data_IF_780707617672
#
_entry.id   IF_780707617672
#
_cell.length_a   1.000
_cell.length_b   1.000
_cell.length_c   1.000
_cell.angle_alpha   90.00
_cell.angle_beta   90.00
_cell.angle_gamma   90.00
#
_symmetry.space_group_name_H-M   'P 1'
#
loop_
_entity.id
_entity.type
_entity.pdbx_description
1 polymer ?
#
# COMPACT_ATOMS: atom_id res chain seq x y z
N UNK A 1 3.56 -15.13 2.48
CA UNK A 1 4.09 -14.28 1.66
C UNK A 1 2.79 -13.38 1.66
N UNK A 2 1.51 -13.52 2.01
CA UNK A 2 0.13 -13.12 2.22
C UNK A 2 -0.17 -12.04 3.59
N UNK A 3 0.85 -12.81 4.12
CA UNK A 3 0.37 -11.67 6.05
C UNK A 3 1.52 -10.62 6.50
N UNK A 4 2.63 -10.38 5.25
CA UNK A 4 3.24 -9.84 5.58
C UNK A 4 2.62 -7.86 5.53
N UNK A 5 1.60 -7.70 4.66
CA UNK A 5 1.08 -6.82 4.58
C UNK A 5 0.06 -5.88 5.24
N UNK A 6 0.05 -6.47 6.63
CA UNK A 6 -0.87 -6.34 7.94
C UNK A 6 0.03 -5.28 9.31
N UNK A 7 1.18 -5.10 9.28
CA UNK A 7 1.66 -4.95 10.52
C UNK A 7 3.35 -4.31 10.64
N UNK A 8 3.32 -3.07 10.92
CA UNK A 8 4.89 -2.59 11.03
C UNK A 8 5.54 -3.50 11.86
N UNK A 9 5.48 -3.90 13.11
CA UNK A 9 6.18 -4.57 13.78
C UNK A 9 6.12 -5.92 13.25
N UNK A 10 5.52 -7.02 13.08
CA UNK A 10 5.47 -8.72 12.24
C UNK A 10 6.46 -8.36 11.01
N UNK A 11 6.27 -7.28 10.50
CA UNK A 11 6.73 -6.76 9.18
C UNK A 11 8.19 -6.90 9.36
N UNK A 12 8.82 -6.59 10.56
CA UNK A 12 10.01 -6.37 10.50
C UNK A 12 10.59 -7.89 10.85
N UNK A 13 9.89 -8.80 11.98
CA UNK A 13 10.24 -9.86 12.36
C UNK A 13 10.30 -11.02 10.90
N UNK A 14 8.90 -10.79 10.59
CA UNK A 14 9.42 -11.56 9.12
C UNK A 14 10.03 -11.49 8.37
N UNK A 15 10.45 -10.53 8.10
CA UNK A 15 11.83 -9.77 7.02
C UNK A 15 13.17 -10.94 7.27
N UNK A 16 13.28 -10.80 8.72
CA UNK A 16 14.52 -11.43 9.30
C UNK A 16 14.46 -12.75 9.23
N UNK A 17 13.42 -13.92 9.30
CA UNK A 17 12.92 -14.73 8.77
C UNK A 17 12.85 -15.55 7.47
N UNK A 18 12.56 -14.65 6.77
CA UNK A 18 12.18 -14.49 5.17
C UNK A 18 14.05 -14.96 4.54
N UNK A 19 14.74 -13.52 5.22
CA UNK A 19 16.16 -13.62 4.64
C UNK A 19 17.02 -14.84 5.09
N UNK A 20 16.41 -15.15 6.60
CA UNK A 20 16.79 -16.26 6.91
C UNK A 20 17.00 -17.74 5.93
N UNK A 21 15.54 -17.86 5.40
CA UNK A 21 14.88 -18.75 4.44
C UNK A 21 16.08 -18.90 3.30
N UNK A 22 15.68 -17.17 2.53
CA UNK A 22 16.71 -17.17 1.58
C UNK A 22 17.86 -17.98 1.55
N UNK A 23 18.69 -17.54 2.72
CA UNK A 23 20.10 -18.20 2.96
C UNK A 23 20.02 -19.41 2.73
N UNK A 24 19.45 -20.58 3.27
CA UNK A 24 18.99 -21.91 3.89
C UNK A 24 18.70 -22.16 2.47
N UNK A 25 17.89 -21.98 1.72
CA UNK A 25 17.04 -22.07 -0.03
C UNK A 25 18.70 -22.04 -0.93
N UNK A 26 19.39 -21.29 -0.58
CA UNK A 26 20.45 -20.48 -1.35
C UNK A 26 21.87 -21.67 -1.16
N UNK A 27 22.19 -22.01 0.06
CA UNK A 27 23.11 -22.72 0.03
C UNK A 27 22.74 -24.39 -0.07
N UNK A 28 21.51 -24.67 0.37
CA UNK A 28 20.75 -26.11 -0.62
C UNK A 28 21.07 -26.30 -1.90
N UNK A 29 20.47 -25.55 -2.97
CA UNK A 29 20.52 -25.69 -3.79
C UNK A 29 21.21 -24.85 -5.03
N UNK A 30 22.02 -24.14 -4.43
CA UNK A 30 22.88 -23.12 -5.31
C UNK A 30 22.52 -22.07 -6.33
N UNK A 31 21.53 -21.41 -5.71
CA UNK A 31 20.37 -20.96 -6.54
C UNK A 31 20.30 -19.46 -5.88
N UNK A 32 20.47 -18.44 -6.33
CA UNK A 32 20.28 -16.77 -5.74
C UNK A 32 18.21 -16.33 -6.25
N UNK A 33 18.27 -16.25 -4.57
CA UNK A 33 16.88 -15.61 -5.39
C UNK A 33 16.66 -14.30 -4.81
N UNK A 34 16.45 -13.06 -5.58
CA UNK A 34 16.32 -11.84 -4.46
C UNK A 34 15.19 -11.85 -4.12
N UNK A 35 15.43 -11.18 -2.88
CA UNK A 35 14.05 -10.94 -1.90
C UNK A 35 13.98 -8.91 -1.97
N UNK A 36 12.83 -8.93 -2.53
CA UNK A 36 12.31 -7.40 -2.62
C UNK A 36 11.73 -6.97 -1.38
N UNK A 37 11.69 -5.91 -0.33
CA UNK A 37 11.38 -5.49 0.49
C UNK A 37 10.13 -4.54 0.34
N UNK A 38 8.94 -4.45 0.24
CA UNK A 38 7.88 -4.05 0.87
C UNK A 38 7.03 -3.27 2.11
N UNK A 39 6.56 -2.20 2.01
CA UNK A 39 5.96 -1.43 3.34
C UNK A 39 6.88 -1.34 4.18
N UNK A 40 6.72 -0.17 4.98
CA UNK A 40 7.07 0.68 5.89
C UNK A 40 8.58 0.95 5.41
N UNK A 41 8.93 1.03 4.40
CA UNK A 41 10.00 1.86 3.78
C UNK A 41 9.82 3.56 3.12
N UNK A 42 10.68 3.96 3.59
CA UNK A 42 9.75 5.91 3.69
C UNK A 42 11.00 6.60 3.15
N UNK A 43 12.55 6.21 3.33
CA UNK A 43 13.49 7.06 3.50
C UNK A 43 14.78 6.10 3.00
N UNK A 44 15.51 6.82 2.81
CA UNK A 44 17.08 6.56 2.82
C UNK A 44 17.42 5.53 3.77
N UNK A 45 16.99 5.67 5.54
CA UNK A 45 17.80 5.01 6.52
C UNK A 45 16.98 3.75 5.99
N UNK A 46 15.66 3.71 6.07
CA UNK A 46 15.25 2.32 6.01
C UNK A 46 15.04 1.84 4.71
N UNK A 47 15.87 1.88 3.59
CA UNK A 47 16.40 1.14 2.17
C UNK A 47 17.46 0.85 2.94
N UNK A 48 18.31 1.28 3.05
CA UNK A 48 19.93 0.78 3.66
C UNK A 48 19.50 -0.04 5.14
N UNK A 49 18.55 0.48 6.08
CA UNK A 49 18.24 -0.76 6.87
C UNK A 49 17.91 -1.84 6.31
N UNK A 50 16.84 -2.32 5.47
CA UNK A 50 16.38 -2.82 4.79
C UNK A 50 17.74 -4.21 3.85
N UNK A 51 18.45 -3.00 3.14
CA UNK A 51 19.81 -3.80 2.82
C UNK A 51 20.42 -4.58 3.70
N UNK A 52 21.13 -3.68 4.67
CA UNK A 52 22.20 -3.88 5.62
C UNK A 52 21.01 -5.57 6.19
N UNK A 53 19.80 -5.68 6.24
CA UNK A 53 19.21 -7.10 6.67
C UNK A 53 19.30 -8.04 5.58
N UNK A 54 19.97 -7.96 4.42
CA UNK A 54 20.17 -8.96 3.20
C UNK A 54 19.03 -9.16 2.46
N UNK A 55 18.54 -7.87 1.76
CA UNK A 55 17.51 -7.64 1.04
C UNK A 55 18.44 -7.52 -0.11
N UNK A 56 18.00 -7.43 -1.43
CA UNK A 56 18.64 -7.09 -2.50
C UNK A 56 17.80 -5.77 -3.29
N UNK A 57 16.43 -5.71 -2.60
CA UNK A 57 15.58 -4.09 -3.36
C UNK A 57 14.70 -3.99 -2.23
N UNK A 58 14.54 -2.76 -2.51
CA UNK A 58 13.06 -2.18 -1.99
C UNK A 58 11.94 -1.44 -2.81
N UNK A 59 10.37 -1.71 -2.17
CA UNK A 59 10.08 -1.10 -3.30
C UNK A 59 8.76 -0.23 -2.15
N UNK A 60 8.72 1.41 -3.42
CA UNK A 60 8.13 2.57 -2.38
C UNK A 60 7.19 2.59 -3.20
N UNK A 61 5.72 2.64 -2.82
CA UNK A 61 4.59 3.87 -3.30
C UNK A 61 4.01 4.48 -3.23
N UNK A 62 4.12 4.79 -2.02
CA UNK A 62 2.95 5.77 -1.08
C UNK A 62 3.09 7.58 -1.43
N UNK A 63 4.86 7.38 -1.30
CA UNK A 63 5.68 8.63 -1.45
C UNK A 63 5.98 8.83 -2.99
N UNK A 64 5.48 8.30 -4.02
CA UNK A 64 5.47 8.71 -5.52
C UNK A 64 3.90 8.73 -6.13
N UNK A 65 2.99 8.59 -5.00
CA UNK A 65 1.95 9.14 -5.61
C UNK A 65 1.26 10.80 -4.86
N UNK A 66 2.43 10.95 -3.75
CA UNK A 66 2.29 12.65 -3.50
C UNK A 66 4.06 13.14 -4.66
N UNK A 67 3.86 12.76 -5.84
CA UNK A 67 4.92 13.55 -7.19
C UNK A 67 3.70 14.08 -8.00
N UNK A 68 4.42 15.25 -8.55
CA UNK A 68 4.00 15.92 -9.93
C UNK A 68 3.53 15.37 -10.68
N UNK A 69 4.58 14.55 -11.26
CA UNK A 69 4.16 12.79 -12.37
C UNK A 69 3.25 12.28 -12.18
N UNK A 70 2.75 11.77 -10.43
CA UNK A 70 1.46 11.02 -10.72
C UNK A 70 0.04 11.63 -11.22
N UNK A 71 -0.10 11.20 -11.86
CA UNK A 71 -1.60 11.05 -12.63
C UNK A 71 -2.78 10.90 -12.22
N UNK A 72 -2.93 10.66 -10.60
CA UNK A 72 -3.96 11.11 -10.27
C UNK A 72 -4.25 12.62 -9.85
N UNK A 73 -5.50 12.41 -9.28
CA UNK A 73 -6.08 13.93 -9.12
C UNK A 73 -5.61 14.57 -8.56
N UNK A 74 -5.65 16.21 -8.29
CA UNK A 74 -5.31 16.45 -7.25
C UNK A 74 -5.67 16.47 -5.66
N UNK A 75 -7.12 15.87 -5.92
CA UNK A 75 -7.91 15.66 -4.53
C UNK A 75 -7.07 14.43 -4.30
N UNK A 76 -7.11 13.27 -4.97
CA UNK A 76 -6.24 12.24 -4.39
C UNK A 76 -4.97 12.44 -3.41
N UNK A 77 -3.96 13.29 -4.45
CA UNK A 77 -2.91 13.35 -4.00
C UNK A 77 -2.83 14.50 -2.27
N UNK A 78 -4.02 15.74 -2.51
CA UNK A 78 -3.79 16.03 -1.26
C UNK A 78 -4.36 14.81 -0.20
N UNK A 79 -5.10 14.36 -0.10
CA UNK A 79 -5.89 12.65 0.71
C UNK A 79 -4.58 12.22 1.35
N UNK A 80 -3.17 12.17 0.67
CA UNK A 80 -2.24 11.46 1.15
C UNK A 80 -1.69 12.68 2.10
N UNK A 81 -1.31 13.85 1.31
CA UNK A 81 -0.76 15.18 2.52
C UNK A 81 -1.86 15.67 3.70
N UNK A 82 -2.86 15.23 3.73
CA UNK A 82 -3.44 15.43 4.48
C UNK A 82 -4.23 14.67 5.82
N UNK A 83 -3.17 12.93 5.39
CA UNK A 83 -3.42 12.32 5.91
C UNK A 83 -2.76 12.09 7.38
N UNK A 84 -3.05 11.56 8.47
CA UNK A 84 -2.45 11.45 9.74
C UNK A 84 -2.54 9.69 10.01
N UNK A 85 -1.19 9.55 11.25
CA UNK A 85 -1.07 8.29 11.29
C UNK A 85 -2.50 7.72 11.87
N UNK A 86 -3.19 8.14 12.75
CA UNK A 86 -4.06 7.53 13.38
C UNK A 86 -5.30 7.76 12.10
N UNK A 87 -5.11 7.94 10.81
CA UNK A 87 -6.06 7.82 10.28
C UNK A 87 -6.02 6.47 8.74
N UNK A 88 -4.73 5.89 9.25
CA UNK A 88 -4.20 4.73 8.75
C UNK A 88 -5.03 3.19 9.37
N UNK A 89 -5.94 2.90 8.65
CA UNK A 89 -6.51 1.74 9.59
C UNK A 89 -6.63 0.40 8.06
N UNK A 90 -6.39 -1.12 8.93
CA UNK A 90 -7.02 -1.96 7.98
C UNK A 90 -7.90 -2.71 7.81
N UNK A 91 -8.54 -2.39 6.44
CA UNK A 91 -10.03 -3.63 6.12
C UNK A 91 -10.06 -4.46 5.29
N UNK A 92 -11.64 -4.65 4.83
CA UNK A 92 -11.63 -5.94 5.02
C UNK A 92 -11.80 -5.78 3.07
N UNK A 93 -11.12 -6.29 2.12
CA UNK A 93 -10.64 -6.05 0.81
C UNK A 93 -11.57 -7.06 0.07
N UNK A 94 -12.22 -6.92 -0.90
CA UNK A 94 -13.66 -8.22 -1.65
C UNK A 94 -12.45 -8.91 -2.27
N UNK A 95 -11.00 -8.58 -2.51
CA UNK A 95 -10.12 -9.22 -3.15
C UNK A 95 -9.85 -10.62 -2.39
N UNK A 96 -10.35 -10.70 -0.76
CA UNK A 96 -9.98 -11.55 -0.06
C UNK A 96 -9.06 -11.78 1.11
N UNK A 97 -7.75 -10.35 0.85
CA UNK A 97 -6.67 -9.67 1.28
C UNK A 97 -7.12 -8.64 2.26
N UNK A 98 -7.00 -8.07 3.57
CA UNK A 98 -6.87 -7.18 3.96
C UNK A 98 -5.93 -6.07 3.15
N UNK A 99 -6.31 -5.17 3.58
CA UNK A 99 -5.44 -3.71 2.61
C UNK A 99 -5.81 -2.70 3.84
N UNK A 100 -4.80 -1.57 3.83
CA UNK A 100 -4.15 -0.64 4.82
C UNK A 100 -4.83 0.28 4.10
N UNK A 101 -5.39 1.45 4.33
CA UNK A 101 -6.21 2.63 3.91
C UNK A 101 -6.37 3.54 4.85
N UNK A 102 -6.45 4.87 4.00
CA UNK A 102 -7.20 5.73 5.01
C UNK A 102 -8.70 6.26 5.04
N UNK A 103 -8.93 6.45 6.43
CA UNK A 103 -9.77 6.35 7.09
C UNK A 103 -11.10 7.60 6.83
N UNK A 104 -11.56 7.68 5.29
CA UNK A 104 -12.40 8.67 5.24
C UNK A 104 -14.09 8.69 5.10
N UNK A 105 -14.42 9.13 4.66
CA UNK A 105 -16.26 9.30 4.67
C UNK A 105 -16.69 7.72 3.79
N UNK A 106 -16.14 7.33 2.98
CA UNK A 106 -16.33 5.60 2.19
C UNK A 106 -15.99 4.45 3.16
N UNK A 107 -14.65 4.25 3.92
CA UNK A 107 -14.72 3.82 4.81
C UNK A 107 -15.91 3.83 6.38
N UNK A 108 -16.07 4.96 6.73
CA UNK A 108 -16.96 4.95 7.96
C UNK A 108 -18.46 4.83 7.57
N UNK A 109 -19.01 5.09 6.37
CA UNK A 109 -19.79 3.84 5.57
C UNK A 109 -20.22 3.19 5.56
N UNK A 110 -18.57 2.08 5.09
CA UNK A 110 -18.35 0.49 5.32
C UNK A 110 -18.71 0.47 6.69
N UNK A 111 -18.11 0.65 7.91
CA UNK A 111 -18.47 0.40 8.95
C UNK A 111 -19.48 0.24 9.73
N UNK A 112 -20.77 1.02 9.02
CA UNK A 112 -22.13 1.00 9.47
C UNK A 112 -23.28 -0.04 8.71
N UNK A 113 -22.64 -0.27 7.43
CA UNK A 113 -23.37 -1.00 6.28
C UNK A 113 -22.80 -1.44 4.43
N UNK A 114 -23.18 -1.93 4.19
CA UNK A 114 -22.42 -2.41 2.84
C UNK A 114 -23.20 -1.34 1.73
N UNK A 115 -21.96 -0.79 0.74
CA UNK A 115 -22.52 -0.33 -0.18
C UNK A 115 -23.04 -0.96 -1.48
N UNK A 116 -24.25 -0.46 -1.88
CA UNK A 116 -25.00 -1.22 -3.20
C UNK A 116 -24.11 -0.95 -4.16
N UNK A 117 -24.10 -2.27 -5.47
CA UNK A 117 -22.88 -2.49 -5.94
C UNK A 117 -23.94 -2.13 -7.43
N UNK A 118 -24.29 -0.72 -7.74
CA UNK A 118 -25.04 -0.49 -8.83
C UNK A 118 -24.76 -1.06 -10.71
N UNK A 119 -23.64 -1.27 -10.67
CA UNK A 119 -22.91 -1.51 -12.31
C UNK A 119 -21.54 -2.97 -11.77
N UNK A 120 -21.97 -4.07 -12.30
CA UNK A 120 -20.31 -4.77 -12.14
C UNK A 120 -19.18 -4.24 -13.14
N UNK A 121 -18.39 -4.41 -12.95
CA UNK A 121 -17.27 -4.45 -13.91
C UNK A 121 -16.51 -5.36 -14.32
N UNK A 122 -17.09 -6.52 -13.51
CA UNK A 122 -16.47 -8.16 -13.96
C UNK A 122 -14.64 -8.25 -14.05
N UNK A 123 -14.23 -7.54 -12.98
CA UNK A 123 -12.95 -7.54 -12.82
C UNK A 123 -12.01 -8.37 -12.16
N UNK A 124 -12.72 -8.72 -11.32
CA UNK A 124 -12.46 -10.38 -10.58
C UNK A 124 -13.16 -11.74 -10.50
N UNK A 125 -12.70 -12.70 -10.73
CA UNK A 125 -13.19 -14.03 -11.47
C UNK A 125 -14.45 -15.08 -10.18
N UNK A 126 -13.85 -14.57 -9.24
CA UNK A 126 -14.48 -15.35 -8.02
C UNK A 126 -15.24 -13.54 -7.04
N UNK A 127 -15.67 -12.62 -7.15
CA UNK A 127 -16.33 -11.94 -7.21
C UNK A 127 -18.08 -11.62 -7.37
N UNK A 128 -19.02 -12.50 -6.05
CA UNK A 128 -20.04 -11.76 -5.75
C UNK A 128 -20.76 -11.15 -5.56
N UNK A 129 -20.99 -9.98 -6.69
CA UNK A 129 -21.69 -8.55 -6.36
C UNK A 129 -22.65 -9.00 -5.25
N UNK A 130 -23.48 -9.65 -4.83
CA UNK A 130 -24.43 -9.58 -4.38
C UNK A 130 -24.15 -9.97 -2.69
N UNK A 131 -22.71 -10.45 -2.32
CA UNK A 131 -22.01 -10.88 -1.03
C UNK A 131 -20.98 -9.79 -0.67
N UNK A 132 -20.58 -9.43 -1.60
CA UNK A 132 -18.99 -8.31 -0.91
C UNK A 132 -19.85 -7.44 -0.57
N UNK A 133 -18.70 -6.27 0.44
CA UNK A 133 -19.02 -4.70 0.90
C UNK A 133 -19.46 -3.88 -0.17
N UNK A 134 -18.49 -4.23 -1.40
CA UNK A 134 -18.45 -3.07 -2.34
C UNK A 134 -18.00 -3.44 -2.88
N UNK A 135 -17.81 -2.37 -4.54
CA UNK A 135 -17.12 -2.82 -5.64
C UNK A 135 -15.49 -2.30 -5.51
N UNK A 136 -14.61 -2.59 -5.51
CA UNK A 136 -13.22 -2.32 -5.46
C UNK A 136 -12.73 -1.35 -6.72
N UNK A 137 -13.43 -1.74 -7.73
CA UNK A 137 -12.96 -1.11 -9.20
C UNK A 137 -13.63 -0.02 -8.99
N UNK A 138 -14.68 0.06 -8.47
CA UNK A 138 -15.61 1.35 -8.62
C UNK A 138 -14.96 2.19 -7.70
N UNK A 139 -14.56 1.81 -6.18
CA UNK A 139 -14.13 2.63 -5.33
C UNK A 139 -12.62 3.31 -5.66
N UNK A 140 -11.58 2.68 -6.33
CA UNK A 140 -10.87 2.90 -6.52
C UNK A 140 -10.63 3.88 -8.07
N UNK A 141 -11.94 3.72 -8.98
CA UNK A 141 -11.63 4.63 -9.94
C UNK A 141 -12.34 6.01 -9.41
N UNK A 142 -13.34 6.23 -8.61
CA UNK A 142 -13.68 7.43 -7.89
C UNK A 142 -12.40 7.97 -7.07
N UNK A 143 -11.67 7.21 -6.26
CA UNK A 143 -10.74 8.07 -5.07
C UNK A 143 -9.56 8.94 -6.20
N UNK A 144 -9.39 7.55 -7.25
CA UNK A 144 -8.21 8.46 -8.53
C UNK A 144 -8.54 9.84 -9.08
N UNK A 145 -9.79 9.60 -9.44
CA UNK A 145 -10.74 10.90 -10.10
C UNK A 145 -11.19 11.78 -9.44
N UNK A 146 -10.73 11.81 -8.14
CA UNK A 146 -10.77 13.21 -6.87
C UNK A 146 -12.21 13.26 -6.12
N UNK A 147 -12.91 12.07 -6.31
CA UNK A 147 -14.09 12.09 -5.50
C UNK A 147 -14.05 11.23 -4.37
N UNK A 148 -12.89 11.09 -4.08
CA UNK A 148 -12.34 11.23 -2.03
C UNK A 148 -13.03 10.38 -1.48
N UNK A 149 -14.11 10.82 -1.10
CA UNK A 149 -15.37 10.63 -0.31
C UNK A 149 -16.06 9.31 -0.11
N UNK A 150 -16.37 9.03 -2.00
CA UNK A 150 -16.82 7.82 -2.35
C UNK A 150 -15.86 6.91 -3.05
N UNK A 151 -14.39 7.13 -2.67
CA UNK A 151 -13.47 6.30 -2.97
C UNK A 151 -12.51 5.65 -2.09
N UNK A 152 -12.13 4.27 -2.50
CA UNK A 152 -11.02 3.55 -1.59
C UNK A 152 -9.48 4.34 -1.71
N UNK A 153 -8.55 4.76 -0.72
CA UNK A 153 -7.48 5.17 -0.86
C UNK A 153 -6.67 4.58 -0.35
N UNK A 154 -6.17 3.24 -0.63
CA UNK A 154 -5.00 2.40 0.02
C UNK A 154 -3.90 3.40 0.14
N UNK A 155 -2.89 3.21 1.30
CA UNK A 155 -1.63 3.77 1.73
C UNK A 155 -0.70 2.62 2.14
N UNK A 156 0.56 3.13 2.33
CA UNK A 156 1.40 2.49 3.18
C UNK A 156 1.15 3.24 4.67
N UNK A 157 1.93 2.14 5.72
CA UNK A 157 1.64 2.78 7.07
C UNK A 157 2.57 4.14 7.39
N UNK A 158 3.50 4.59 6.52
CA UNK A 158 4.06 5.81 7.20
C UNK A 158 3.33 7.06 5.75
N UNK A 159 2.49 6.97 5.46
CA UNK A 159 1.81 8.16 4.60
C UNK A 159 1.75 9.14 5.61
N UNK A 160 1.15 9.06 7.13
CA UNK A 160 1.31 10.61 8.02
C UNK A 160 2.27 11.13 7.47
N UNK A 161 3.74 11.05 7.34
CA UNK A 161 4.71 11.25 7.20
C UNK A 161 5.06 12.61 5.97
N UNK A 162 4.31 12.23 4.79
CA UNK A 162 3.95 12.87 3.15
C UNK A 162 3.37 14.36 3.85
N UNK A 163 4.51 15.30 3.32
CA UNK A 163 3.82 16.76 4.05
C UNK A 163 3.65 17.21 3.00
N UNK A 164 4.34 16.92 1.65
CA UNK A 164 4.02 18.00 0.42
C UNK A 164 4.65 16.78 -1.12
N UNK A 165 3.71 17.65 -2.17
CA UNK A 165 4.04 17.42 -3.37
C UNK A 165 5.40 17.44 -3.88
N UNK A 166 5.83 16.19 -3.78
CA UNK A 166 7.66 16.31 -4.77
C UNK A 166 7.19 16.05 -6.15
N UNK A 167 8.78 16.32 -6.57
CA UNK A 167 9.10 15.33 -8.03
C UNK A 167 9.43 14.15 -8.26
N UNK A 168 8.82 13.22 -9.04
CA UNK A 168 9.86 12.24 -8.83
C UNK A 168 11.59 12.29 -8.84
N UNK A 169 11.83 13.12 -9.55
CA UNK A 169 13.79 13.12 -9.93
C UNK A 169 14.18 13.41 -8.51
N UNK A 170 13.67 14.50 -7.39
CA UNK A 170 13.71 15.06 -6.19
C UNK A 170 13.59 13.89 -5.37
N UNK A 171 12.58 13.60 -5.49
CA UNK A 171 11.91 11.88 -4.62
C UNK A 171 13.47 10.72 -4.60
N UNK A 172 13.87 10.66 -5.75
CA UNK A 172 14.83 9.64 -6.33
C UNK A 172 16.17 10.33 -5.45
N UNK A 173 16.88 11.58 -5.85
CA UNK A 173 18.03 11.87 -4.82
C UNK A 173 17.61 11.23 -3.96
N UNK A 174 16.35 12.06 -3.07
CA UNK A 174 16.67 11.82 -1.23
C UNK A 174 16.91 10.76 -1.16
N UNK A 175 16.17 9.45 -1.75
CA UNK A 175 16.11 7.72 -1.38
C UNK A 175 17.57 7.26 -1.87
N UNK A 176 18.46 7.95 -2.62
CA UNK A 176 19.40 7.37 -3.10
C UNK A 176 20.97 7.83 -2.80
N UNK A 177 20.68 9.13 -2.67
CA UNK A 177 21.91 9.72 -2.53
C UNK A 177 22.11 10.51 -0.99
#
# INVERSE_FOLDING_TARGET
>A
ISECLVGSEMCIRDRTNIIECKKEYEDKYSKKIPVIVAGGIFDKQDIIHAINLGADGVQIASRFVATKECDASPAYKQAYINARQEDVQIIQSPVGMPGRALRNAFIKQLDNSRIPISKCYNCLEKCNPAKVPYCITKALINAVKGDVDNGLIFCGDNVGRINEITTVNSLMKELTE
#
